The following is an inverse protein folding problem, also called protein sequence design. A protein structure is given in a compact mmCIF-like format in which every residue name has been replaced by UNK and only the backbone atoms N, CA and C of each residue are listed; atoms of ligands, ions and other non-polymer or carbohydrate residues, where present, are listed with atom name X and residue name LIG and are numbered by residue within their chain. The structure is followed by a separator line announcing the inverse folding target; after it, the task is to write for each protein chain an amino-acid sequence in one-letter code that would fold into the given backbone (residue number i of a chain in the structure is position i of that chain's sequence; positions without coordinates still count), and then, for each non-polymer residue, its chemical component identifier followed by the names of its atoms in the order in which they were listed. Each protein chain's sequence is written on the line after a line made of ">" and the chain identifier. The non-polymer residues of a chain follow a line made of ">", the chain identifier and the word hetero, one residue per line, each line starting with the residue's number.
data_IF_830395900715
#
_entry.id   IF_830395900715
#
_cell.length_a   1.000
_cell.length_b   1.000
_cell.length_c   1.000
_cell.angle_alpha   90.00
_cell.angle_beta   90.00
_cell.angle_gamma   90.00
#
_symmetry.space_group_name_H-M   'P 1'
#
loop_
_entity.id
_entity.type
_entity.pdbx_description
1 polymer ?
#
# COMPACT_ATOMS: atom_id res chain seq x y z
N UNK A 1 -0.95 4.63 9.82
CA UNK A 1 -0.10 4.00 11.27
C UNK A 1 1.27 3.47 10.49
N UNK A 2 1.95 3.88 9.35
CA UNK A 2 3.04 3.22 8.81
C UNK A 2 4.45 4.68 8.61
N UNK A 3 3.25 5.70 8.12
CA UNK A 3 3.70 7.10 8.54
C UNK A 3 4.45 8.15 9.46
N UNK A 4 3.63 7.58 10.60
CA UNK A 4 3.93 8.33 12.32
C UNK A 4 5.03 7.22 12.78
N UNK A 5 5.36 5.87 13.01
CA UNK A 5 6.19 5.10 12.99
C UNK A 5 7.79 5.13 12.29
N UNK A 6 7.41 5.65 11.01
CA UNK A 6 8.51 5.92 10.08
C UNK A 6 8.92 7.68 10.35
N UNK A 7 7.97 8.49 10.79
CA UNK A 7 9.03 9.71 11.28
C UNK A 7 9.42 9.62 13.17
N UNK A 8 8.55 8.61 13.53
CA UNK A 8 9.60 8.36 14.79
C UNK A 8 10.69 7.67 14.57
N UNK A 9 10.96 6.44 13.73
CA UNK A 9 12.02 5.73 13.31
C UNK A 9 13.38 7.04 13.12
N UNK A 10 13.03 8.24 12.12
CA UNK A 10 13.93 9.12 11.54
C UNK A 10 14.09 9.73 12.76
N UNK A 11 13.30 10.45 13.35
CA UNK A 11 13.66 11.33 14.11
C UNK A 11 14.47 10.12 15.71
N UNK A 12 14.46 9.36 15.78
CA UNK A 12 15.10 8.20 16.71
C UNK A 12 16.80 8.43 16.20
N UNK A 13 17.55 9.27 15.22
CA UNK A 13 18.46 9.07 14.24
C UNK A 13 19.20 10.73 15.08
N UNK A 14 18.25 11.63 15.69
CA UNK A 14 18.33 12.76 15.84
C UNK A 14 17.65 13.99 15.81
N UNK A 15 17.56 15.50 16.19
CA UNK A 15 16.65 16.21 16.09
C UNK A 15 16.82 16.55 14.48
N UNK A 16 15.79 16.80 13.72
CA UNK A 16 15.47 17.26 12.44
C UNK A 16 14.08 17.85 11.54
N UNK A 17 14.30 18.78 11.07
CA UNK A 17 13.36 19.88 10.70
C UNK A 17 12.19 19.05 9.60
N UNK A 18 11.00 19.66 9.65
CA UNK A 18 9.71 18.89 8.53
C UNK A 18 10.56 18.69 6.94
N UNK A 19 11.22 19.32 6.16
CA UNK A 19 11.91 19.14 4.96
C UNK A 19 12.88 17.99 5.03
N UNK A 20 13.86 18.42 6.20
CA UNK A 20 14.97 17.14 6.36
C UNK A 20 14.37 15.58 6.42
N UNK A 21 13.01 15.74 7.50
CA UNK A 21 12.78 14.18 7.53
C UNK A 21 11.69 13.81 6.42
N UNK A 22 11.14 14.80 5.60
CA UNK A 22 10.87 14.25 4.06
C UNK A 22 12.11 13.78 3.59
N UNK A 23 12.96 14.23 2.83
CA UNK A 23 14.18 14.05 2.31
C UNK A 23 14.47 12.88 2.92
N UNK A 24 14.93 12.48 4.18
CA UNK A 24 15.46 11.27 4.82
C UNK A 24 14.22 10.04 4.74
N UNK A 25 13.05 10.28 4.78
CA UNK A 25 12.31 9.19 4.35
C UNK A 25 11.87 8.70 3.07
N UNK A 26 12.18 9.89 2.04
CA UNK A 26 12.68 9.24 0.62
C UNK A 26 13.44 8.54 0.25
N UNK A 27 14.50 8.70 1.05
CA UNK A 27 15.70 8.60 0.75
C UNK A 27 16.05 6.84 1.47
N UNK A 28 15.43 6.42 2.61
CA UNK A 28 14.74 5.67 3.32
C UNK A 28 14.06 4.28 3.23
N UNK A 29 13.24 4.69 2.22
CA UNK A 29 11.72 3.78 1.77
C UNK A 29 12.31 4.02 0.32
N UNK A 30 13.11 4.21 -0.35
CA UNK A 30 12.87 4.66 -2.54
C UNK A 30 11.67 5.57 -2.66
N UNK A 31 11.80 5.92 -3.80
CA UNK A 31 11.05 6.82 -4.37
C UNK A 31 9.72 6.07 -4.52
N UNK A 32 9.24 4.87 -4.06
CA UNK A 32 8.20 3.99 -3.70
C UNK A 32 7.12 4.72 -3.29
N UNK A 33 7.17 5.01 -2.06
CA UNK A 33 6.45 6.08 -1.35
C UNK A 33 6.49 7.27 -1.33
N UNK A 34 5.85 8.03 -1.70
CA UNK A 34 5.89 9.17 -1.81
C UNK A 34 5.55 10.24 -0.92
N UNK A 35 6.15 11.30 0.07
CA UNK A 35 5.36 11.91 0.96
C UNK A 35 5.61 13.34 1.25
N UNK A 36 4.68 13.68 1.05
CA UNK A 36 3.96 14.97 0.71
C UNK A 36 4.29 16.26 2.19
N UNK A 37 4.95 17.31 1.83
CA UNK A 37 5.56 17.86 3.06
C UNK A 37 4.48 18.36 3.75
N UNK A 38 3.20 18.61 3.20
CA UNK A 38 1.94 19.06 4.13
C UNK A 38 1.33 17.61 5.23
N UNK A 39 1.76 16.52 4.27
CA UNK A 39 1.41 15.26 5.39
C UNK A 39 2.46 15.00 6.66
N UNK A 40 3.76 15.40 6.41
CA UNK A 40 4.62 15.36 7.61
C UNK A 40 4.56 16.14 8.40
N UNK A 41 4.27 17.77 7.97
CA UNK A 41 3.69 18.66 9.03
C UNK A 41 2.94 18.53 9.88
N UNK A 42 1.39 17.83 9.62
CA UNK A 42 0.15 17.67 9.68
C UNK A 42 0.06 16.07 10.60
N UNK A 43 1.36 15.19 10.48
CA UNK A 43 1.68 14.73 11.17
C UNK A 43 2.77 14.45 12.52
N UNK A 44 3.48 15.57 12.11
CA UNK A 44 4.16 15.72 13.19
C UNK A 44 3.64 16.52 14.37
N UNK A 45 2.36 17.28 13.80
CA UNK A 45 1.49 18.70 15.19
C UNK A 45 0.72 17.10 15.59
N UNK A 46 0.17 15.98 14.88
CA UNK A 46 -0.92 14.78 15.91
C UNK A 46 0.34 14.42 16.97
N UNK A 47 1.71 13.64 16.44
CA UNK A 47 2.97 13.45 17.52
C UNK A 47 3.17 14.51 18.14
N UNK A 48 2.81 15.63 17.95
CA UNK A 48 3.21 16.80 19.37
C UNK A 48 2.04 16.86 20.13
N UNK A 49 1.09 16.75 19.79
CA UNK A 49 -0.77 16.93 20.70
C UNK A 49 -0.14 15.35 21.59
N UNK A 50 -0.17 14.22 20.75
CA UNK A 50 0.07 13.10 21.23
C UNK A 50 1.55 12.79 22.49
N UNK A 51 2.09 13.61 22.64
CA UNK A 51 3.20 13.60 23.66
C UNK A 51 4.33 12.74 22.90
N UNK A 52 4.49 12.77 22.04
CA UNK A 52 5.41 11.29 21.53
C UNK A 52 6.99 12.60 20.85
N UNK A 53 6.70 13.25 20.05
CA UNK A 53 7.58 14.08 19.28
C UNK A 53 7.23 15.69 20.47
N UNK A 54 8.54 16.95 20.43
CA UNK A 54 8.45 17.86 21.03
C UNK A 54 9.87 18.92 19.78
N UNK A 55 8.75 20.06 19.56
CA UNK A 55 9.58 21.06 18.84
C UNK A 55 10.52 21.94 19.62
N UNK A 56 11.58 21.83 18.99
CA UNK A 56 12.72 22.77 19.67
C UNK A 56 12.87 23.89 18.79
N UNK A 57 12.60 25.20 19.73
CA UNK A 57 12.94 26.39 19.20
C UNK A 57 14.13 26.71 18.70
N UNK A 58 14.36 27.73 17.47
CA UNK A 58 16.07 27.54 17.25
C UNK A 58 15.92 29.40 18.45
N UNK A 59 16.60 28.99 19.14
CA UNK A 59 17.47 30.07 20.32
C UNK A 59 16.24 30.79 22.18
N UNK A 60 16.61 30.05 22.15
CA UNK A 60 16.10 30.29 23.46
C UNK A 60 17.77 30.57 24.29
N UNK A 61 18.12 31.48 24.56
CA UNK A 61 19.37 31.64 25.16
C UNK A 61 19.10 30.83 26.43
N UNK A 62 19.85 30.31 27.26
CA UNK A 62 19.68 30.03 28.37
C UNK A 62 20.93 30.47 29.03
N UNK A 63 20.15 31.77 29.73
CA UNK A 63 20.47 32.24 30.96
C UNK A 63 19.36 32.98 31.70
N UNK A 64 19.17 32.77 33.06
CA UNK A 64 18.57 33.58 33.93
C UNK A 64 18.00 32.61 34.85
N UNK A 65 17.93 32.79 36.26
CA UNK A 65 17.67 32.10 37.44
C UNK A 65 16.46 33.10 37.92
N UNK A 66 15.30 32.63 37.76
CA UNK A 66 14.20 33.26 38.66
C UNK A 66 12.86 32.72 38.83
N UNK A 67 12.75 31.90 39.39
CA UNK A 67 11.15 31.64 40.16
C UNK A 67 11.01 31.95 41.51
N UNK A 68 9.54 32.67 41.69
CA UNK A 68 8.60 32.73 41.36
C UNK A 68 8.02 33.49 41.40
N UNK A 69 6.74 34.06 41.38
CA UNK A 69 5.71 34.94 41.62
C UNK A 69 4.26 34.28 41.10
N UNK A 70 3.41 34.07 41.68
CA UNK A 70 1.75 33.72 41.52
C UNK A 70 0.88 34.99 41.89
N UNK A 71 0.05 34.77 41.19
CA UNK A 71 -1.12 35.12 41.07
C UNK A 71 -2.30 35.29 39.51
N UNK A 72 -2.79 34.56 39.22
CA UNK A 72 -4.40 34.56 39.90
C UNK A 72 -5.20 35.07 38.53
N UNK A 73 -6.17 34.53 38.16
CA UNK A 73 -7.29 35.46 37.30
C UNK A 73 -7.75 34.63 36.36
N UNK A 74 -8.68 34.00 36.30
CA UNK A 74 -10.00 34.23 35.31
C UNK A 74 -10.43 34.59 35.07
N UNK A 75 -11.22 34.30 33.72
CA UNK A 75 -12.75 34.20 33.36
C UNK A 75 -12.96 33.78 31.97
N UNK A 76 -13.88 33.36 31.81
CA UNK A 76 -14.43 32.43 31.03
C UNK A 76 -14.95 33.25 29.66
N UNK A 77 -14.76 33.38 28.40
CA UNK A 77 -16.59 32.73 27.68
C UNK A 77 -16.39 32.45 26.32
N UNK A 78 -17.26 31.49 25.93
CA UNK A 78 -18.06 30.65 24.92
C UNK A 78 -17.82 31.57 23.56
N UNK A 79 -18.41 31.14 22.26
CA UNK A 79 -18.85 31.76 21.46
C UNK A 79 -18.52 30.58 20.37
N UNK A 80 -19.85 30.03 19.64
CA UNK A 80 -20.08 29.43 18.08
C UNK A 80 -21.17 30.01 17.34
N UNK A 81 -21.14 30.53 16.54
CA UNK A 81 -22.09 30.17 15.42
C UNK A 81 -21.07 30.10 13.91
N UNK A 82 -21.46 28.39 13.21
CA UNK A 82 -22.66 28.13 12.60
C UNK A 82 -22.93 28.50 10.98
N UNK A 83 -22.90 27.22 10.10
CA UNK A 83 -23.41 27.36 8.72
C UNK A 83 -22.61 27.50 7.57
N UNK A 84 -22.57 26.11 7.01
CA UNK A 84 -22.95 25.80 5.47
C UNK A 84 -22.20 26.05 4.55
N UNK A 85 -22.29 24.94 3.86
CA UNK A 85 -22.47 24.70 2.09
C UNK A 85 -20.77 24.48 1.53
N UNK A 86 -20.62 23.49 0.88
CA UNK A 86 -20.22 22.60 -0.05
C UNK A 86 -20.14 23.53 -1.87
N UNK A 87 -19.94 23.39 -2.63
CA UNK A 87 -19.47 22.91 -3.20
C UNK A 87 -18.38 22.66 -4.51
N UNK A 88 -17.31 21.39 -4.77
CA UNK A 88 -16.51 21.19 -5.40
C UNK A 88 -16.84 21.90 -7.15
N UNK A 89 -15.92 22.36 -7.96
CA UNK A 89 -16.15 21.51 -9.01
C UNK A 89 -14.50 21.29 -9.66
N UNK A 90 -14.91 20.41 -10.67
CA UNK A 90 -13.88 20.24 -12.03
C UNK A 90 -12.75 20.68 -12.68
N UNK A 91 -11.53 20.12 -12.30
CA UNK A 91 -10.70 20.08 -13.83
C UNK A 91 -10.91 21.62 -15.28
N UNK A 92 -9.43 21.69 -15.11
CA UNK A 92 -9.13 21.85 -16.37
C UNK A 92 -7.64 22.36 -16.98
N UNK A 93 -7.06 21.65 -17.73
CA UNK A 93 -5.71 21.75 -18.33
C UNK A 93 -5.13 23.26 -18.31
N UNK A 94 -3.87 23.25 -18.29
CA UNK A 94 -3.29 23.86 -19.03
C UNK A 94 -1.50 23.79 -19.02
N UNK A 95 -1.12 23.26 -19.50
CA UNK A 95 0.46 23.60 -20.10
C UNK A 95 0.41 24.53 -21.28
N UNK A 96 1.53 25.57 -21.24
CA UNK A 96 2.42 25.27 -21.77
C UNK A 96 3.72 25.65 -21.81
N UNK A 97 4.34 25.58 -22.88
CA UNK A 97 5.77 25.87 -23.63
C UNK A 97 6.93 26.03 -22.75
N UNK A 98 7.48 25.48 -23.19
CA UNK A 98 9.36 24.96 -23.66
C UNK A 98 9.56 26.25 -24.89
N UNK A 99 10.43 27.49 -24.37
CA UNK A 99 11.61 27.85 -25.07
C UNK A 99 12.44 28.11 -24.99
N UNK A 100 13.57 27.84 -25.46
CA UNK A 100 14.22 28.17 -25.69
C UNK A 100 15.97 28.71 -25.55
N UNK A 101 17.27 27.91 -26.19
CA UNK A 101 18.27 28.31 -25.56
C UNK A 101 19.49 28.67 -26.38
N UNK A 102 19.89 29.74 -25.50
CA UNK A 102 20.99 30.24 -26.39
C UNK A 102 22.00 30.80 -25.46
N UNK A 103 23.21 30.94 -25.77
CA UNK A 103 24.15 31.05 -24.44
C UNK A 103 24.88 32.87 -23.71
N UNK A 104 25.30 33.31 -22.66
CA UNK A 104 25.65 34.38 -22.28
C UNK A 104 27.01 34.04 -21.44
N UNK A 105 28.17 34.31 -21.89
CA UNK A 105 29.48 34.33 -21.36
C UNK A 105 29.75 35.09 -20.01
N UNK A 106 30.02 34.69 -18.74
CA UNK A 106 30.71 35.44 -17.66
C UNK A 106 30.12 36.37 -17.20
N UNK A 107 30.78 37.51 -16.18
CA UNK A 107 31.93 36.68 -15.32
C UNK A 107 31.92 36.31 -14.40
N UNK A 108 32.93 35.99 -13.44
CA UNK A 108 33.20 35.62 -11.81
C UNK A 108 32.33 36.48 -11.52
N UNK A 109 31.66 35.55 -10.32
CA UNK A 109 31.55 36.27 -8.67
C UNK A 109 31.62 35.11 -7.92
N UNK A 110 32.18 35.48 -6.92
CA UNK A 110 33.13 34.85 -6.03
C UNK A 110 31.38 34.67 -5.11
N UNK A 111 31.17 33.71 -5.33
CA UNK A 111 29.46 33.73 -4.07
C UNK A 111 30.02 32.79 -3.53
N UNK A 112 30.40 33.67 -2.40
CA UNK A 112 30.03 32.95 -0.66
C UNK A 112 28.91 31.62 -0.41
N UNK A 113 29.50 30.39 0.44
CA UNK A 113 28.54 29.89 0.56
C UNK A 113 27.16 30.39 1.24
N UNK A 114 25.82 30.15 1.56
CA UNK A 114 25.09 30.72 2.00
C UNK A 114 25.14 29.89 3.42
N UNK A 115 25.97 30.18 3.96
CA UNK A 115 25.50 30.16 5.75
C UNK A 115 24.32 30.38 6.44
N UNK A 116 23.54 29.81 5.97
CA UNK A 116 21.99 29.83 7.11
C UNK A 116 21.15 29.26 6.41
N UNK A 117 20.06 27.59 6.98
CA UNK A 117 19.29 27.63 7.38
C UNK A 117 18.91 26.71 8.93
N UNK A 118 18.78 28.22 9.46
CA UNK A 118 19.16 28.24 10.65
C UNK A 118 17.67 28.23 11.83
N UNK A 119 16.60 28.13 11.00
CA UNK A 119 14.96 28.83 11.77
C UNK A 119 13.86 27.97 11.31
N UNK A 120 14.46 26.97 11.06
CA UNK A 120 13.28 25.68 10.94
C UNK A 120 13.45 24.94 12.23
N UNK A 121 12.15 25.14 12.87
CA UNK A 121 11.90 24.54 14.30
C UNK A 121 12.50 22.67 13.86
N UNK A 122 13.18 22.22 15.01
CA UNK A 122 13.48 21.20 14.52
C UNK A 122 12.63 20.58 15.60
N UNK A 123 12.58 18.86 15.04
CA UNK A 123 11.72 18.27 16.19
C UNK A 123 12.32 17.30 16.98
N UNK A 124 12.10 16.84 17.66
CA UNK A 124 13.30 15.40 18.55
C UNK A 124 11.81 14.41 19.54
N UNK A 125 12.32 13.44 19.63
CA UNK A 125 11.38 12.04 20.14
C UNK A 125 11.64 12.55 21.74
N UNK A 126 10.60 11.87 22.16
CA UNK A 126 10.24 12.30 23.81
C UNK A 126 10.88 10.67 24.23
N UNK A 127 10.53 10.40 25.64
CA UNK A 127 11.01 8.99 26.16
C UNK A 127 9.58 8.00 25.45
N UNK A 128 8.45 8.69 25.74
CA UNK A 128 7.14 8.27 25.11
C UNK A 128 6.86 7.84 23.55
N UNK A 129 7.67 9.03 22.86
CA UNK A 129 7.95 8.49 21.56
C UNK A 129 9.05 7.51 21.40
N UNK A 130 10.06 7.39 22.05
CA UNK A 130 10.85 5.64 22.05
C UNK A 130 10.59 4.72 22.40
N UNK A 131 9.67 4.38 23.23
CA UNK A 131 8.78 3.41 24.14
C UNK A 131 7.91 3.40 22.94
N UNK A 132 6.94 4.11 21.92
CA UNK A 132 6.12 3.72 21.10
C UNK A 132 6.61 3.23 19.86
N UNK A 133 8.06 3.64 19.50
CA UNK A 133 8.55 3.07 18.24
C UNK A 133 9.31 1.82 18.68
N UNK A 134 9.64 1.67 19.88
CA UNK A 134 10.51 0.71 20.38
C UNK A 134 9.25 -0.79 19.99
N UNK A 135 8.23 -0.73 20.72
CA UNK A 135 6.75 -1.25 21.01
C UNK A 135 6.83 -1.50 19.04
N UNK A 136 6.45 -0.32 18.34
CA UNK A 136 6.38 -0.26 17.06
C UNK A 136 7.05 -1.53 16.44
N UNK A 137 8.62 -1.44 17.04
CA UNK A 137 9.59 -2.54 15.64
C UNK A 137 9.57 -4.04 16.40
N UNK A 138 9.42 -3.97 17.92
CA UNK A 138 9.02 -5.19 17.99
C UNK A 138 7.68 -6.19 17.53
N UNK A 139 6.60 -5.39 17.82
CA UNK A 139 5.22 -5.73 16.98
C UNK A 139 4.74 -6.44 15.73
N UNK A 140 4.58 -7.81 15.40
CA UNK A 140 4.21 -8.64 14.35
C UNK A 140 3.16 -7.54 13.79
N UNK A 141 3.60 -7.40 11.96
CA UNK A 141 2.39 -6.68 11.33
C UNK A 141 1.38 -8.22 11.22
N UNK A 142 0.36 -7.85 11.99
CA UNK A 142 -1.03 -9.27 11.82
C UNK A 142 -1.50 -8.60 10.23
N UNK A 143 -0.93 -9.74 9.42
CA UNK A 143 -2.00 -9.88 8.35
C UNK A 143 -3.24 -10.40 8.50
N UNK A 144 -4.34 -9.88 8.35
CA UNK A 144 -5.59 -10.30 7.68
C UNK A 144 -5.30 -10.82 6.57
N UNK A 145 -6.03 -11.93 5.96
CA UNK A 145 -5.96 -12.18 4.34
C UNK A 145 -6.98 -11.43 3.85
N UNK A 146 -7.05 -10.75 2.70
CA UNK A 146 -8.21 -9.85 1.93
C UNK A 146 -9.29 -11.06 2.00
N UNK A 147 -10.46 -10.48 3.10
CA UNK A 147 -11.70 -11.12 3.17
C UNK A 147 -12.32 -11.97 2.25
N UNK A 148 -12.06 -11.01 1.06
CA UNK A 148 -12.65 -11.06 0.17
C UNK A 148 -11.48 -10.89 -1.51
N UNK A 149 -10.92 -11.79 -1.93
CA UNK A 149 -10.07 -11.62 -2.86
C UNK A 149 -10.87 -12.00 -4.83
N UNK A 150 -10.82 -10.62 -5.25
CA UNK A 150 -11.70 -10.21 -6.43
C UNK A 150 -11.60 -11.72 -7.37
N UNK A 151 -10.22 -12.28 -7.82
CA UNK A 151 -9.74 -13.28 -8.45
C UNK A 151 -10.31 -14.69 -8.10
N UNK A 152 -10.25 -14.94 -6.89
CA UNK A 152 -10.58 -16.19 -6.22
C UNK A 152 -12.29 -16.05 -6.10
N UNK A 153 -12.94 -15.15 -6.47
CA UNK A 153 -14.42 -15.23 -6.00
C UNK A 153 -14.86 -15.19 -7.93
N UNK A 154 -13.98 -14.55 -8.82
CA UNK A 154 -14.17 -14.31 -10.36
C UNK A 154 -13.54 -15.93 -10.27
N UNK A 155 -13.22 -16.91 -9.95
CA UNK A 155 -13.00 -18.32 -10.46
C UNK A 155 -14.37 -19.31 -10.10
N UNK A 156 -14.40 -18.97 -8.29
CA UNK A 156 -14.93 -19.58 -7.98
C UNK A 156 -16.76 -19.54 -8.76
N UNK A 157 -16.82 -18.11 -9.09
CA UNK A 157 -18.52 -18.03 -9.71
C UNK A 157 -18.45 -18.80 -11.06
N UNK A 158 -17.23 -18.88 -11.95
CA UNK A 158 -16.78 -18.87 -13.36
C UNK A 158 -17.09 -20.55 -13.06
N UNK A 159 -16.36 -21.20 -11.92
CA UNK A 159 -17.04 -22.34 -11.93
C UNK A 159 -18.19 -23.10 -11.75
N UNK A 160 -19.21 -22.61 -11.32
CA UNK A 160 -20.76 -22.54 -10.83
C UNK A 160 -21.54 -22.18 -12.64
N UNK A 161 -20.89 -21.29 -13.61
CA UNK A 161 -20.98 -20.90 -14.82
C UNK A 161 -20.87 -21.49 -16.08
N UNK A 162 -22.00 -22.52 -16.56
CA UNK A 162 -21.50 -23.19 -18.05
C UNK A 162 -21.35 -22.54 -18.88
N UNK A 163 -21.54 -21.07 -19.24
CA UNK A 163 -21.13 -20.26 -20.41
C UNK A 163 -19.91 -19.52 -20.38
N UNK A 164 -19.03 -20.15 -19.31
CA UNK A 164 -17.77 -19.35 -18.76
C UNK A 164 -16.36 -20.29 -18.97
N UNK A 165 -16.02 -19.83 -20.26
CA UNK A 165 -14.35 -20.74 -20.17
C UNK A 165 -13.40 -20.26 -19.56
N UNK A 166 -13.50 -20.85 -18.13
CA UNK A 166 -12.75 -20.93 -16.69
C UNK A 166 -11.52 -21.24 -17.11
N UNK A 167 -10.67 -21.97 -18.41
CA UNK A 167 -9.47 -21.64 -18.47
C UNK A 167 -9.03 -21.08 -19.20
N UNK A 168 -9.80 -20.41 -20.44
CA UNK A 168 -9.68 -18.77 -20.80
C UNK A 168 -9.34 -17.75 -19.61
N UNK A 169 -10.24 -17.88 -18.86
CA UNK A 169 -10.18 -16.82 -17.90
C UNK A 169 -8.70 -17.26 -16.89
N UNK A 170 -8.52 -18.40 -16.55
CA UNK A 170 -7.06 -17.97 -16.18
C UNK A 170 -5.93 -17.76 -16.64
N UNK A 171 -6.19 -18.14 -18.02
CA UNK A 171 -5.03 -18.00 -19.29
C UNK A 171 -4.95 -16.34 -19.20
N UNK A 172 -6.02 -15.22 -19.53
CA UNK A 172 -6.22 -14.01 -19.55
C UNK A 172 -5.22 -13.25 -17.91
N UNK A 173 -6.03 -14.29 -17.31
CA UNK A 173 -5.34 -13.41 -15.65
C UNK A 173 -3.57 -13.72 -15.50
N UNK A 174 -3.37 -15.48 -15.57
CA UNK A 174 -1.91 -15.46 -15.93
C UNK A 174 -0.82 -14.64 -16.75
N UNK A 175 -1.56 -14.41 -17.50
CA UNK A 175 -0.90 -13.19 -18.93
C UNK A 175 -0.48 -11.86 -18.08
N UNK A 176 -1.83 -11.42 -17.98
CA UNK A 176 -1.60 -10.10 -17.24
C UNK A 176 -0.66 -9.73 -15.46
N UNK A 177 -0.21 -11.46 -15.00
CA UNK A 177 0.17 -11.75 -13.49
C UNK A 177 1.53 -11.46 -14.30
N UNK A 178 2.23 -12.20 -15.27
CA UNK A 178 3.43 -12.46 -15.77
C UNK A 178 3.80 -10.60 -16.54
N UNK A 179 3.07 -10.01 -17.08
CA UNK A 179 3.53 -8.91 -17.22
C UNK A 179 3.99 -7.99 -16.65
N UNK A 180 3.27 -7.82 -15.33
CA UNK A 180 3.60 -7.48 -13.99
C UNK A 180 4.78 -7.76 -13.71
N UNK A 181 4.82 -9.09 -13.53
CA UNK A 181 6.49 -9.66 -12.31
C UNK A 181 7.29 -8.89 -13.53
N UNK A 182 7.13 -8.92 -14.88
CA UNK A 182 8.20 -8.47 -15.79
C UNK A 182 8.43 -7.12 -15.98
N UNK A 183 7.68 -6.53 -15.76
CA UNK A 183 7.36 -4.75 -15.13
C UNK A 183 8.55 -4.75 -13.47
N UNK A 184 8.27 -5.34 -12.54
CA UNK A 184 8.81 -5.45 -11.35
C UNK A 184 10.16 -6.23 -11.21
N UNK A 185 10.36 -6.98 -12.31
CA UNK A 185 11.78 -7.24 -12.25
C UNK A 185 12.49 -5.99 -13.39
N UNK A 186 12.24 -5.43 -14.06
CA UNK A 186 12.84 -4.24 -14.57
C UNK A 186 13.12 -3.31 -13.76
N UNK A 187 11.85 -2.64 -13.01
CA UNK A 187 12.40 -1.66 -11.90
C UNK A 187 13.36 -1.94 -10.80
N UNK A 188 13.02 -3.51 -10.17
CA UNK A 188 14.57 -4.23 -9.69
C UNK A 188 15.87 -4.05 -9.88
N UNK A 189 15.72 -4.63 -11.63
CA UNK A 189 17.32 -3.87 -12.05
C UNK A 189 17.77 -2.31 -12.20
N UNK A 190 16.93 -1.54 -12.28
CA UNK A 190 16.96 -0.16 -12.45
C UNK A 190 17.63 0.10 -11.49
N UNK A 191 16.73 -0.41 -9.88
CA UNK A 191 17.25 0.24 -8.26
C UNK A 191 18.58 0.53 -8.12
N UNK A 192 19.78 -0.28 -8.67
CA UNK A 192 21.24 -0.79 -8.41
C UNK A 192 21.14 -1.31 -7.07
N UNK A 193 22.36 -2.16 -6.46
CA UNK A 193 22.53 -2.56 -5.72
C UNK A 193 22.87 -1.21 -4.41
N UNK A 194 22.83 -0.34 -4.74
CA UNK A 194 22.92 0.93 -4.01
C UNK A 194 21.31 1.31 -3.31
N UNK A 195 20.21 0.90 -3.54
CA UNK A 195 18.89 1.44 -2.83
C UNK A 195 18.42 -0.23 -2.20
N UNK A 196 18.85 -0.53 -1.32
CA UNK A 196 18.54 -2.01 -0.71
C UNK A 196 16.86 -1.91 -0.13
N UNK A 197 16.36 -0.72 0.11
CA UNK A 197 15.16 -0.29 0.53
C UNK A 197 14.13 -0.76 -0.52
N UNK A 198 14.24 0.00 -1.77
CA UNK A 198 13.67 -0.39 -3.33
C UNK A 198 13.60 -1.50 -3.33
N UNK A 199 14.84 -1.79 -3.49
CA UNK A 199 15.31 -3.65 -3.64
C UNK A 199 14.25 -4.56 -2.62
N UNK A 200 14.07 -4.51 -1.34
CA UNK A 200 13.55 -5.53 -0.65
C UNK A 200 11.91 -5.35 -0.61
N UNK A 201 11.57 -3.94 -1.09
CA UNK A 201 9.91 -4.17 -1.73
C UNK A 201 10.00 -4.70 -2.91
N UNK A 202 10.69 -3.99 -4.05
CA UNK A 202 10.31 -4.79 -5.12
C UNK A 202 10.37 -6.42 -5.33
N UNK A 203 11.64 -7.02 -4.44
CA UNK A 203 11.75 -8.05 -4.42
C UNK A 203 10.36 -8.95 -3.41
N UNK A 204 9.55 -8.26 -2.63
CA UNK A 204 8.58 -8.78 -1.44
C UNK A 204 7.45 -8.72 -2.46
N UNK A 205 7.40 -7.85 -3.85
CA UNK A 205 5.90 -7.80 -4.67
C UNK A 205 6.19 -9.10 -5.64
N UNK A 206 8.11 -9.43 -6.14
CA UNK A 206 7.76 -10.60 -7.12
C UNK A 206 7.32 -11.79 -6.58
N UNK A 207 7.96 -12.09 -5.09
CA UNK A 207 7.47 -13.41 -4.34
C UNK A 207 5.55 -13.16 -4.19
N UNK A 208 5.26 -12.31 -4.27
CA UNK A 208 3.18 -12.04 -4.31
C UNK A 208 2.75 -12.54 -5.51
N UNK A 209 3.31 -12.39 -6.19
CA UNK A 209 3.29 -12.34 -7.85
C UNK A 209 3.79 -13.66 -8.61
N UNK A 210 4.54 -14.09 -7.84
CA UNK A 210 5.01 -15.65 -8.11
C UNK A 210 3.90 -16.53 -7.60
N UNK A 211 3.99 -16.01 -6.10
CA UNK A 211 2.49 -17.18 -5.44
C UNK A 211 1.15 -16.64 -5.69
N UNK A 212 0.69 -16.01 -6.26
CA UNK A 212 -0.58 -16.09 -7.39
C UNK A 212 -0.52 -17.10 -8.78
N UNK A 213 1.25 -17.32 -9.46
CA UNK A 213 1.20 -17.87 -10.55
C UNK A 213 0.79 -19.08 -10.24
N UNK A 214 1.90 -19.40 -9.35
CA UNK A 214 1.79 -20.98 -8.73
C UNK A 214 0.49 -21.22 -8.13
N UNK A 215 -0.18 -20.24 -7.70
CA UNK A 215 -2.26 -20.67 -7.07
C UNK A 215 -2.67 -21.39 -8.62
N UNK A 216 -2.72 -19.81 -9.86
CA UNK A 216 -3.10 -20.38 -11.04
C UNK A 216 -2.82 -21.55 -11.71
N UNK A 217 -1.87 -22.21 -11.24
CA UNK A 217 -1.43 -23.65 -11.86
C UNK A 217 -2.04 -24.47 -11.41
N UNK A 218 -1.86 -24.33 -10.21
CA UNK A 218 -2.16 -25.17 -9.11
C UNK A 218 -4.34 -25.47 -9.49
N UNK A 219 -4.65 -24.87 -9.72
CA UNK A 219 -6.16 -24.11 -10.03
C UNK A 219 -6.43 -24.69 -11.01
N UNK A 220 -5.92 -24.67 -12.42
CA UNK A 220 -5.79 -25.33 -13.98
C UNK A 220 -5.36 -26.94 -13.77
N UNK A 221 -4.82 -27.49 -13.03
CA UNK A 221 -4.54 -28.79 -12.54
C UNK A 221 -5.61 -29.46 -12.34
N UNK A 222 -5.91 -28.77 -10.86
CA UNK A 222 -7.41 -29.22 -10.48
C UNK A 222 -8.71 -28.92 -11.24
N UNK A 223 -8.31 -28.36 -12.20
CA UNK A 223 -9.85 -28.23 -12.93
C UNK A 223 -9.78 -29.21 -14.31
N UNK A 224 -9.06 -29.53 -14.57
CA UNK A 224 -8.01 -30.70 -15.49
C UNK A 224 -8.65 -31.57 -15.49
N UNK A 225 -8.59 -32.16 -14.10
CA UNK A 225 -8.95 -33.42 -13.06
C UNK A 225 -10.39 -33.25 -13.17
N UNK A 226 -11.03 -32.55 -12.55
CA UNK A 226 -11.86 -32.62 -12.14
C UNK A 226 -13.34 -32.70 -13.22
N UNK A 227 -12.61 -32.07 -14.45
CA UNK A 227 -13.61 -32.38 -15.40
C UNK A 227 -13.25 -33.93 -15.77
N UNK A 228 -12.07 -34.49 -16.31
CA UNK A 228 -11.62 -35.82 -16.32
C UNK A 228 -12.58 -37.03 -15.66
N UNK A 229 -12.61 -36.44 -14.24
CA UNK A 229 -13.68 -37.47 -13.38
C UNK A 229 -14.86 -37.36 -13.87
N UNK A 230 -15.81 -36.37 -14.32
CA UNK A 230 -17.12 -36.32 -14.32
C UNK A 230 -17.10 -36.55 -15.97
N UNK A 231 -16.14 -36.88 -16.76
CA UNK A 231 -16.43 -37.40 -17.77
C UNK A 231 -16.27 -38.72 -17.75
N UNK A 232 -15.90 -39.68 -17.42
CA UNK A 232 -15.76 -41.16 -16.68
C UNK A 232 -16.70 -41.77 -16.24
N UNK A 233 -17.33 -40.52 -15.00
CA UNK A 233 -18.55 -40.92 -14.46
C UNK A 233 -19.87 -40.87 -15.49
N UNK A 234 -20.11 -39.86 -16.60
CA UNK A 234 -20.84 -40.18 -17.67
C UNK A 234 -20.93 -41.14 -18.31
N UNK A 235 -19.28 -42.03 -18.94
CA UNK A 235 -19.23 -43.28 -19.64
C UNK A 235 -19.85 -44.09 -19.07
N UNK A 236 -19.56 -43.94 -17.71
CA UNK A 236 -20.05 -45.65 -16.72
C UNK A 236 -21.29 -45.73 -16.37
N UNK A 237 -22.31 -44.86 -16.72
CA UNK A 237 -23.74 -44.87 -16.21
C UNK A 237 -23.96 -45.85 -17.38
N UNK A 238 -24.44 -47.36 -16.63
CA UNK A 238 -25.41 -48.24 -17.67
C UNK A 238 -26.13 -47.83 -18.38
N UNK A 239 -26.22 -47.72 -19.69
CA UNK A 239 -27.54 -47.69 -20.49
C UNK A 239 -28.62 -49.05 -19.83
N UNK A 240 -29.92 -48.05 -19.37
CA UNK A 240 -30.88 -49.47 -18.70
C UNK A 240 -31.51 -49.99 -20.10
N UNK A 241 -30.95 -51.67 -19.61
CA UNK A 241 -31.37 -52.70 -20.55
C UNK A 241 -32.85 -52.11 -21.03
N UNK A 242 -33.35 -52.23 -22.43
CA UNK A 242 -34.81 -52.26 -22.39
C UNK A 242 -35.20 -53.37 -21.76
N UNK A 243 -35.90 -53.38 -20.98
CA UNK A 243 -36.69 -54.39 -20.60
C UNK A 243 -37.50 -55.74 -21.59
N UNK A 244 -36.52 -56.61 -21.47
CA UNK A 244 -37.39 -57.58 -22.99
C UNK A 244 -38.71 -57.52 -22.31
N UNK A 245 -39.65 -56.99 -23.22
CA UNK A 245 -41.33 -57.74 -23.18
C UNK A 245 -41.19 -58.86 -23.72
N UNK A 246 -41.37 -60.24 -22.75
CA UNK A 246 -41.96 -61.24 -23.30
C UNK A 246 -42.85 -61.68 -23.97
N UNK A 247 -43.38 -62.10 -24.93
CA UNK A 247 -44.87 -62.33 -24.69
C UNK A 247 -45.27 -63.46 -24.41
N UNK A 248 -46.04 -63.59 -23.69
CA UNK A 248 -47.06 -64.16 -22.81
C UNK A 248 -47.93 -64.71 -23.87
N UNK A 249 -47.95 -65.57 -24.42
CA UNK A 249 -48.64 -66.77 -25.28
C UNK A 249 -48.98 -68.08 -25.02
N UNK A 250 -50.16 -68.91 -24.46
CA UNK A 250 -50.72 -69.54 -24.61
C UNK A 250 -51.19 -70.16 -22.88
N UNK A 251 -52.10 -70.66 -22.69
CA UNK A 251 -52.89 -71.63 -23.69
C UNK A 251 -54.60 -71.62 -22.31
N UNK A 252 -55.81 -71.84 -23.30
CA UNK A 252 -57.19 -71.96 -22.90
C UNK A 252 -56.95 -73.25 -22.89
N UNK A 253 -57.56 -73.02 -21.74
CA UNK A 253 -58.25 -74.77 -20.44
C UNK A 253 -59.91 -74.95 -20.33
N UNK A 254 -60.62 -75.24 -21.53
CA UNK A 254 -62.10 -75.41 -20.72
C UNK A 254 -62.13 -76.17 -19.30
N UNK A 255 -63.11 -75.54 -18.53
CA UNK A 255 -64.51 -76.18 -18.19
C UNK A 255 -64.97 -75.70 -17.34
#
# INVERSE_FOLDING_TARGET
>A
MAVKHALLALLARGPAGTYQLRKDFEAATGTTWPLNIGQVATTLARLERDGLVIRLDPGRPANGPGAPGSATASAASTSVPAAAAQPTPRNSDAAPAAADAAPVTGPSNTQTLPTANRDVAAWTLTDAGREELAHWWASPVARRAPERDELVIKLALATASPDVDVAALIQQQRQATQTTLHEINRARRAAADEDLATTLVLDHHVFIVEAELRWLDDAEGRLTRAAALRASAASTTPAASPASTAPVSSTGRRS
#
